data_IF_904090477011
#
_entry.id   IF_904090477011
#
_cell.length_a   1.000
_cell.length_b   1.000
_cell.length_c   1.000
_cell.angle_alpha   90.00
_cell.angle_beta   90.00
_cell.angle_gamma   90.00
#
_symmetry.space_group_name_H-M   'P 1'
#
loop_
_entity.id
_entity.type
_entity.pdbx_description
1 polymer ?
#
# COMPACT_ATOMS: atom_id res chain seq x y z
N UNK A 1 15.09 8.29 -16.11
CA UNK A 1 14.44 8.87 -15.00
C UNK A 1 13.18 9.00 -14.46
N UNK A 2 11.93 8.38 -15.13
CA UNK A 2 10.85 7.38 -15.06
C UNK A 2 10.43 6.36 -13.95
N UNK A 3 11.57 5.50 -14.27
CA UNK A 3 11.22 4.59 -12.92
C UNK A 3 12.08 4.66 -11.96
N UNK A 4 12.75 5.48 -11.70
CA UNK A 4 13.48 6.27 -10.28
C UNK A 4 12.66 6.93 -9.78
N UNK A 5 11.58 7.32 -10.47
CA UNK A 5 10.43 8.69 -10.06
C UNK A 5 9.34 7.43 -9.58
N UNK A 6 9.28 6.46 -9.91
CA UNK A 6 8.20 5.77 -9.46
C UNK A 6 8.58 4.30 -8.82
N UNK A 7 9.60 4.11 -8.67
CA UNK A 7 10.47 3.67 -6.90
C UNK A 7 10.55 4.73 -5.86
N UNK A 8 11.34 5.67 -6.27
CA UNK A 8 10.66 6.65 -4.62
C UNK A 8 9.40 6.91 -4.24
N UNK A 9 8.44 7.06 -5.00
CA UNK A 9 6.92 7.51 -4.84
C UNK A 9 6.80 6.38 -4.26
N UNK A 10 6.97 5.10 -5.19
CA UNK A 10 6.39 3.53 -4.67
C UNK A 10 6.65 3.28 -2.78
N UNK A 11 8.02 3.80 -2.69
CA UNK A 11 8.88 3.29 -1.40
C UNK A 11 8.33 4.59 -0.51
N UNK A 12 7.82 5.90 -0.82
CA UNK A 12 7.24 6.81 0.24
C UNK A 12 5.63 6.12 0.58
N UNK A 13 5.13 5.49 -0.32
CA UNK A 13 3.91 5.07 -0.45
C UNK A 13 4.05 4.04 0.14
N UNK A 14 4.53 3.29 -0.17
CA UNK A 14 4.66 2.19 1.23
C UNK A 14 4.60 2.28 2.45
N UNK A 15 6.03 2.80 2.90
CA UNK A 15 5.90 3.61 4.68
C UNK A 15 4.68 4.13 5.05
N UNK A 16 4.30 4.78 3.96
CA UNK A 16 3.00 5.92 4.61
C UNK A 16 1.72 4.84 4.82
N UNK A 17 1.71 3.35 4.02
CA UNK A 17 0.54 2.26 4.17
C UNK A 17 0.41 2.09 5.55
N UNK A 18 2.59 1.20 6.15
CA UNK A 18 2.68 0.91 7.32
C UNK A 18 2.07 1.76 8.40
N UNK A 19 1.71 3.02 8.18
CA UNK A 19 1.45 4.15 9.35
C UNK A 19 0.21 3.39 10.24
N UNK A 20 -0.72 3.21 9.53
CA UNK A 20 -2.23 2.88 10.82
C UNK A 20 -1.69 1.35 11.44
N UNK A 21 -1.35 0.78 10.87
CA UNK A 21 -0.90 -0.67 11.61
C UNK A 21 -0.44 -0.29 12.36
N UNK A 22 1.09 0.31 12.50
CA UNK A 22 1.41 0.85 13.99
C UNK A 22 1.06 1.22 15.18
N UNK A 23 -0.36 2.17 14.64
CA UNK A 23 -1.06 2.36 16.20
C UNK A 23 -2.33 1.92 15.92
N UNK A 24 -2.41 0.49 14.81
CA UNK A 24 -3.15 -0.61 15.49
C UNK A 24 -2.56 -1.54 16.25
N UNK A 25 -1.10 -1.95 16.07
CA UNK A 25 -0.28 -2.37 16.54
C UNK A 25 -0.58 -2.32 18.02
N UNK A 26 0.07 -1.15 18.60
CA UNK A 26 0.32 -0.14 19.71
C UNK A 26 -1.03 -0.43 20.43
N UNK A 27 -1.96 -0.07 19.88
CA UNK A 27 -3.53 -0.03 20.62
C UNK A 27 -3.69 -0.96 21.40
N UNK A 28 -3.46 -2.16 19.93
CA UNK A 28 -4.18 -3.34 20.56
C UNK A 28 -2.95 -4.39 21.49
N UNK A 29 -2.04 -4.07 21.82
CA UNK A 29 -0.73 -4.63 22.86
C UNK A 29 -0.94 -3.90 24.07
N UNK A 30 -1.54 -2.41 24.06
CA UNK A 30 -1.86 -1.71 25.53
C UNK A 30 -3.37 -2.11 25.68
N UNK A 31 -3.96 -2.79 25.33
CA UNK A 31 -5.16 -3.52 25.50
C UNK A 31 -4.92 -4.93 26.09
N UNK A 32 -3.88 -5.29 25.57
CA UNK A 32 -4.22 -6.76 25.87
C UNK A 32 -2.21 -6.78 25.99
N UNK A 33 -1.95 -6.66 26.95
CA UNK A 33 -0.49 -7.14 27.03
C UNK A 33 -0.07 -8.52 27.41
N UNK A 34 -0.16 -9.21 26.91
CA UNK A 34 -0.32 -10.54 27.27
C UNK A 34 0.47 -11.00 25.84
N UNK A 35 0.67 -12.68 26.04
CA UNK A 35 1.22 -13.16 24.92
C UNK A 35 0.49 -13.15 23.92
N UNK A 36 -1.03 -13.23 23.92
CA UNK A 36 -1.74 -13.27 22.84
C UNK A 36 -1.46 -11.55 21.72
N UNK A 37 -1.47 -10.54 22.90
CA UNK A 37 -1.28 -9.48 22.09
C UNK A 37 0.53 -9.52 21.30
N UNK A 38 1.32 -9.79 21.97
CA UNK A 38 2.29 -10.36 20.78
C UNK A 38 2.32 -10.75 19.70
N UNK A 39 1.89 -11.57 19.91
CA UNK A 39 1.50 -12.82 18.93
C UNK A 39 0.64 -12.14 17.37
N UNK A 40 -0.73 -11.05 17.94
CA UNK A 40 -1.12 -10.36 17.15
C UNK A 40 -0.38 -8.91 16.14
N UNK A 41 0.38 -8.67 17.28
CA UNK A 41 1.48 -7.64 16.87
C UNK A 41 2.55 -7.78 15.81
N UNK A 42 2.71 -9.37 16.11
CA UNK A 42 3.88 -9.89 15.22
C UNK A 42 3.26 -10.38 13.90
N UNK A 43 1.66 -10.65 13.98
CA UNK A 43 1.23 -11.28 12.67
C UNK A 43 0.50 -9.57 11.83
N UNK A 44 0.13 -8.93 12.59
CA UNK A 44 -0.06 -7.40 11.94
C UNK A 44 1.00 -6.74 10.97
N UNK A 45 2.18 -7.06 12.07
CA UNK A 45 3.87 -6.23 11.32
C UNK A 45 3.97 -7.53 10.02
N UNK A 46 3.77 -8.87 9.74
CA UNK A 46 3.85 -9.25 8.69
C UNK A 46 2.71 -8.98 7.83
N UNK A 47 1.44 -8.74 8.35
CA UNK A 47 0.50 -8.32 7.25
C UNK A 47 0.76 -7.02 6.20
N UNK A 48 1.00 -5.80 7.55
CA UNK A 48 1.59 -4.83 7.03
C UNK A 48 2.96 -4.36 6.31
N UNK A 49 3.64 -5.16 5.83
CA UNK A 49 4.71 -5.43 5.00
C UNK A 49 4.36 -6.16 3.99
N UNK A 50 3.81 -7.19 3.72
CA UNK A 50 3.06 -7.42 2.88
C UNK A 50 2.21 -6.94 1.93
N UNK A 51 1.60 -6.04 2.69
CA UNK A 51 0.70 -5.16 2.35
C UNK A 51 1.67 -3.51 1.61
N UNK A 52 2.50 -3.42 1.78
CA UNK A 52 3.11 -2.34 1.43
C UNK A 52 4.09 -2.72 0.28
N UNK A 53 4.69 -3.70 0.38
CA UNK A 53 5.69 -4.80 -0.41
C UNK A 53 4.17 -5.10 -1.77
N UNK A 54 3.07 -4.81 -1.70
CA UNK A 54 1.98 -4.65 -2.86
C UNK A 54 1.95 -3.16 -3.54
N UNK A 55 1.95 -2.41 -2.25
CA UNK A 55 1.32 -1.28 -3.01
C UNK A 55 2.82 -0.48 -4.05
N UNK A 56 4.50 -1.09 -3.20
CA UNK A 56 5.50 -0.93 -3.97
C UNK A 56 5.81 -1.02 -5.19
N UNK A 57 4.83 -2.65 -5.47
CA UNK A 57 5.09 -3.28 -6.91
C UNK A 57 3.95 -3.13 -7.55
N UNK A 58 3.19 -2.71 -7.50
CA UNK A 58 1.82 -2.30 -8.27
C UNK A 58 2.88 -0.63 -8.94
N UNK A 59 2.86 0.19 -8.17
CA UNK A 59 3.93 1.40 -8.46
C UNK A 59 4.76 1.56 -9.49
N UNK A 60 5.77 0.51 -8.66
CA UNK A 60 7.05 0.68 -9.73
C UNK A 60 6.73 -0.04 -11.09
N UNK A 61 5.62 -0.84 -10.97
CA UNK A 61 5.64 -2.09 -12.15
C UNK A 61 4.14 -0.90 -13.36
N UNK A 62 3.41 -0.33 -12.72
CA UNK A 62 2.10 0.27 -13.74
C UNK A 62 2.25 1.94 -13.18
N UNK A 63 2.97 2.19 -12.63
CA UNK A 63 3.02 3.80 -12.08
C UNK A 63 1.53 4.36 -11.73
N UNK A 64 1.84 5.21 -10.72
CA UNK A 64 0.72 6.12 -9.80
C UNK A 64 -0.77 6.15 -10.82
N UNK A 65 0.06 7.10 -11.78
CA UNK A 65 -1.10 7.53 -12.64
C UNK A 65 -2.55 6.81 -13.24
N UNK A 66 -1.83 5.82 -13.67
CA UNK A 66 -2.24 4.74 -14.21
C UNK A 66 -3.18 4.19 -13.40
N UNK A 67 -2.79 3.55 -12.00
CA UNK A 67 -3.38 3.56 -11.21
C UNK A 67 -4.84 3.97 -10.93
N UNK A 68 -4.44 5.32 -10.29
CA UNK A 68 -5.53 6.46 -10.20
C UNK A 68 -6.21 6.88 -11.44
N UNK A 69 -6.08 6.63 -12.89
CA UNK A 69 -6.78 6.65 -14.33
C UNK A 69 -7.54 5.34 -14.21
N UNK A 70 -7.42 4.26 -13.71
CA UNK A 70 -8.25 3.02 -13.80
C UNK A 70 -9.35 3.20 -14.11
N UNK A 71 -10.22 3.69 -12.60
CA UNK A 71 -11.62 3.72 -12.55
C UNK A 71 -12.55 4.99 -13.21
N UNK A 72 -11.07 6.16 -13.95
CA UNK A 72 -11.55 7.07 -14.79
C UNK A 72 -11.53 6.81 -16.38
N UNK A 73 -10.69 5.98 -16.90
CA UNK A 73 -10.70 5.37 -18.38
C UNK A 73 -12.14 4.69 -18.39
N UNK A 74 -13.02 5.55 -19.03
CA UNK A 74 -14.48 5.37 -19.32
C UNK A 74 -13.96 4.48 -21.34
N UNK A 75 -14.18 3.23 -21.21
CA UNK A 75 -13.64 2.33 -22.51
C UNK A 75 -14.72 3.32 -23.49
N UNK A 76 -15.94 3.95 -23.48
CA UNK A 76 -16.64 4.65 -24.31
C UNK A 76 -16.11 5.81 -25.26
N UNK A 77 -14.96 6.58 -24.49
CA UNK A 77 -14.14 7.63 -25.04
C UNK A 77 -13.33 7.33 -26.17
N UNK A 78 -12.92 5.74 -26.13
CA UNK A 78 -12.20 5.44 -27.03
C UNK A 78 -12.53 5.13 -28.32
N UNK A 79 -14.34 5.13 -28.63
CA UNK A 79 -14.65 4.62 -29.65
C UNK A 79 -15.41 5.54 -30.35
N UNK A 80 -15.14 6.99 -29.46
CA UNK A 80 -15.59 7.97 -31.07
C UNK A 80 -14.70 8.51 -31.62
N UNK A 81 -13.53 7.58 -31.71
CA UNK A 81 -12.43 8.44 -32.61
C UNK A 81 -12.17 7.82 -33.80
N UNK A 82 -13.45 6.55 -33.97
CA UNK A 82 -12.92 5.26 -35.23
C UNK A 82 -14.18 5.93 -36.51
#
# INVERSE_FOLDING_TARGET
>A
MKLFFRTIIGFILAILAISPFIFIGLSLYDAFPNFYGIIALGIISILSLWIAYGIFKLIKGKGILKILSYPYASPDLDKIKQ
#
